data_IF_686119119290
#
_entry.id   IF_686119119290
#
_cell.length_a   1.000
_cell.length_b   1.000
_cell.length_c   1.000
_cell.angle_alpha   90.00
_cell.angle_beta   90.00
_cell.angle_gamma   90.00
#
_symmetry.space_group_name_H-M   'P 1'
#
loop_
_entity.id
_entity.type
_entity.pdbx_description
1 polymer ?
#
# COMPACT_ATOMS: atom_id res chain seq x y z
N UNK A 1 -6.28 15.76 -8.14
CA UNK A 1 -6.73 14.33 -8.31
C UNK A 1 -6.53 13.99 -6.97
N UNK A 2 -7.09 12.26 -6.36
CA UNK A 2 -7.26 12.36 -5.22
C UNK A 2 -5.84 11.63 -4.82
N UNK A 3 -5.68 11.88 -3.52
CA UNK A 3 -3.95 11.20 -2.97
C UNK A 3 -5.17 10.19 -1.54
N UNK A 4 -4.23 9.42 -1.52
CA UNK A 4 -4.50 8.28 -0.19
C UNK A 4 -3.24 8.27 0.83
N UNK A 5 -3.50 7.66 1.84
CA UNK A 5 -3.07 7.50 2.76
C UNK A 5 -2.72 5.87 2.96
N UNK A 6 -1.56 5.15 3.24
CA UNK A 6 -1.59 3.43 3.00
C UNK A 6 -0.68 3.45 4.23
N UNK A 7 -1.58 2.73 5.23
CA UNK A 7 -0.75 2.27 6.27
C UNK A 7 -0.65 0.84 6.07
N UNK A 8 0.65 0.28 6.56
CA UNK A 8 1.17 -1.68 6.79
C UNK A 8 0.92 -1.50 7.60
N UNK A 9 -0.35 -2.95 8.00
CA UNK A 9 -0.84 -2.80 9.46
C UNK A 9 -0.94 -4.40 9.81
N UNK A 10 -0.33 -5.32 8.96
CA UNK A 10 0.08 -6.44 9.15
C UNK A 10 1.58 -6.76 8.65
N UNK A 11 2.13 -7.74 8.83
CA UNK A 11 3.34 -8.30 8.64
C UNK A 11 3.56 -8.92 7.57
N UNK A 12 4.79 -8.61 6.73
CA UNK A 12 4.56 -9.39 5.22
C UNK A 12 5.31 -10.56 5.54
N UNK A 13 5.49 -11.11 6.75
CA UNK A 13 5.74 -12.63 6.50
C UNK A 13 4.62 -13.61 6.24
N UNK A 14 4.72 -14.24 5.08
CA UNK A 14 3.52 -14.88 4.45
C UNK A 14 3.19 -14.29 3.65
N UNK A 15 3.33 -12.95 2.92
CA UNK A 15 2.87 -12.39 1.67
C UNK A 15 3.71 -12.87 0.68
N UNK A 16 3.70 -12.85 -0.78
CA UNK A 16 3.91 -13.37 -1.67
C UNK A 16 5.22 -11.93 -2.05
N UNK A 17 5.74 -12.43 -2.90
CA UNK A 17 7.01 -11.94 -3.29
C UNK A 17 6.29 -10.75 -4.38
N UNK A 18 5.34 -11.15 -4.79
CA UNK A 18 4.54 -9.86 -5.84
C UNK A 18 3.91 -8.81 -4.87
N UNK A 19 3.14 -9.25 -3.67
CA UNK A 19 2.56 -8.16 -2.33
C UNK A 19 3.98 -7.56 -1.85
N UNK A 20 4.71 -7.94 -1.58
CA UNK A 20 6.10 -6.85 -1.80
C UNK A 20 6.69 -6.26 -2.06
N UNK A 21 6.38 -6.73 -3.35
CA UNK A 21 6.90 -5.44 -4.47
C UNK A 21 6.29 -4.68 -4.66
N UNK A 22 4.50 -4.70 -4.66
CA UNK A 22 3.44 -3.69 -4.41
C UNK A 22 3.92 -2.64 -3.15
N UNK A 23 4.18 -3.43 -2.17
CA UNK A 23 4.79 -2.41 -0.95
C UNK A 23 5.55 -1.52 -1.32
N UNK A 24 6.47 -2.10 -2.14
CA UNK A 24 7.79 -1.36 -2.23
C UNK A 24 7.63 -0.69 -3.56
N UNK A 25 7.03 -0.33 -4.04
CA UNK A 25 6.60 0.22 -4.95
C UNK A 25 5.80 1.79 -4.68
N UNK A 26 4.79 1.09 -3.83
CA UNK A 26 3.95 2.20 -3.21
C UNK A 26 4.77 3.23 -2.01
N UNK A 27 6.37 2.72 -1.51
CA UNK A 27 7.23 3.28 -0.77
C UNK A 27 7.11 2.66 0.56
N UNK A 28 6.29 1.47 1.24
CA UNK A 28 6.37 1.31 2.50
C UNK A 28 7.47 -0.08 2.54
N UNK A 29 8.08 0.41 3.45
CA UNK A 29 9.36 -0.54 4.02
C UNK A 29 9.41 -1.51 5.19
N UNK A 30 8.49 -0.69 5.75
CA UNK A 30 8.31 -0.73 6.80
C UNK A 30 6.67 -1.46 7.78
N UNK A 31 6.85 -2.12 9.12
CA UNK A 31 5.72 -2.15 9.01
C UNK A 31 5.12 -0.67 10.22
N UNK A 32 3.67 -0.49 9.93
CA UNK A 32 2.93 0.60 10.71
C UNK A 32 3.90 1.86 9.70
N UNK A 33 4.19 1.85 8.28
CA UNK A 33 4.90 3.09 8.04
C UNK A 33 3.50 3.34 7.15
N UNK A 34 3.06 4.78 7.30
CA UNK A 34 2.40 5.68 6.19
C UNK A 34 2.79 5.86 5.11
N UNK A 35 2.56 5.94 4.05
CA UNK A 35 2.69 6.74 2.93
C UNK A 35 1.44 7.33 2.22
N UNK A 36 1.48 8.23 1.60
CA UNK A 36 1.07 9.17 0.37
C UNK A 36 1.04 8.80 -0.73
N UNK A 37 0.11 8.53 -1.61
CA UNK A 37 0.54 8.20 -2.37
C UNK A 37 -0.73 8.83 -3.62
N UNK A 38 -0.40 9.48 -4.69
CA UNK A 38 -1.51 9.61 -5.60
C UNK A 38 -2.64 8.67 -5.96
N UNK A 39 -3.71 8.43 -5.97
CA UNK A 39 -4.76 7.70 -6.46
C UNK A 39 -5.07 7.78 -8.00
N UNK A 40 -4.23 6.71 -8.85
CA UNK A 40 -4.41 6.20 -10.25
C UNK A 40 -4.78 4.98 -10.39
N UNK A 41 -5.16 4.59 -11.75
CA UNK A 41 -5.60 3.32 -11.83
C UNK A 41 -4.63 2.24 -11.02
N UNK A 42 -3.04 2.53 -11.74
CA UNK A 42 -1.79 1.72 -11.40
C UNK A 42 -1.63 1.93 -10.33
N UNK A 43 -1.99 2.74 -9.15
CA UNK A 43 -1.93 2.64 -7.93
C UNK A 43 -2.83 2.25 -7.27
N UNK A 44 -4.16 2.17 -7.63
CA UNK A 44 -5.15 1.39 -7.25
C UNK A 44 -4.99 0.43 -7.50
N UNK A 45 -4.41 -0.55 -8.43
CA UNK A 45 -4.42 -1.88 -8.76
C UNK A 45 -3.13 -2.25 -7.90
N UNK A 46 -2.58 -1.66 -7.51
CA UNK A 46 -1.02 -1.89 -6.48
C UNK A 46 -1.51 -2.32 -5.44
N UNK A 47 -2.20 -1.29 -4.83
CA UNK A 47 -3.61 -1.03 -3.24
C UNK A 47 -4.20 -2.31 -3.54
N UNK A 48 -4.73 -2.45 -4.28
CA UNK A 48 -5.78 -3.63 -4.56
C UNK A 48 -5.33 -5.35 -3.89
N UNK A 49 -4.17 -5.05 -4.41
CA UNK A 49 -2.96 -6.47 -3.92
C UNK A 49 -2.77 -6.72 -3.08
N UNK A 50 -2.83 -6.01 -1.98
CA UNK A 50 -1.96 -5.77 -0.88
C UNK A 50 -2.95 -5.29 0.18
N UNK A 51 -4.12 -5.06 -0.10
CA UNK A 51 -5.52 -4.55 0.33
C UNK A 51 -5.14 -4.96 1.89
N UNK A 52 -5.40 -6.81 1.84
CA UNK A 52 -5.53 -7.36 3.37
C UNK A 52 -4.22 -7.04 4.29
N UNK A 53 -3.09 -6.37 3.49
CA UNK A 53 -1.91 -5.90 4.21
C UNK A 53 -1.74 -4.67 4.90
N UNK A 54 -2.58 -3.68 4.45
CA UNK A 54 -2.69 -2.28 4.70
C UNK A 54 -3.90 -1.82 4.81
N UNK A 55 -4.24 -0.75 5.51
CA UNK A 55 -5.27 0.35 5.57
C UNK A 55 -5.01 1.70 4.80
N UNK A 56 -6.36 1.76 3.90
CA UNK A 56 -6.44 3.29 3.08
C UNK A 56 -7.20 4.15 3.42
N UNK A 57 -6.47 5.59 3.56
CA UNK A 57 -7.71 6.96 3.84
C UNK A 57 -7.26 7.62 3.07
N UNK A 58 -8.31 8.02 2.60
CA UNK A 58 -8.44 9.31 1.27
C UNK A 58 -8.14 10.31 1.93
N UNK A 59 -7.06 10.85 1.40
CA UNK A 59 -6.51 12.45 1.80
C UNK A 59 -7.50 13.26 1.20
N UNK A 60 -8.09 14.57 1.59
CA UNK A 60 -8.79 15.75 0.91
C UNK A 60 -7.82 16.71 0.51
#
# INVERSE_FOLDING_TARGET
>A
MAKVKVTQIKSVSGATDRQIANLISLGIHRMHQTVEVELTPVTKGMIQKVLHLVTVEEVK
#
